data_IF_570282412792
#
_entry.id   IF_570282412792
#
_cell.length_a   1.000
_cell.length_b   1.000
_cell.length_c   1.000
_cell.angle_alpha   90.00
_cell.angle_beta   90.00
_cell.angle_gamma   90.00
#
_symmetry.space_group_name_H-M   'P 1'
#
loop_
_entity.id
_entity.type
_entity.pdbx_description
1 polymer ?
#
# COMPACT_ATOMS: atom_id res chain seq x y z
N UNK A 1 -10.09 4.50 25.11
CA UNK A 1 -9.06 4.96 24.00
C UNK A 1 -9.85 4.07 22.61
N UNK A 2 -9.90 5.20 21.96
CA UNK A 2 -11.06 3.95 20.58
C UNK A 2 -9.64 4.19 19.75
N UNK A 3 -9.16 3.33 19.21
CA UNK A 3 -8.04 3.10 18.47
C UNK A 3 -8.80 3.62 17.08
N UNK A 4 -8.13 4.53 16.75
CA UNK A 4 -8.15 5.17 15.39
C UNK A 4 -8.31 3.78 14.29
N UNK A 5 -9.75 3.66 13.49
CA UNK A 5 -9.64 2.90 12.84
C UNK A 5 -8.94 3.54 11.57
N UNK A 6 -7.86 2.55 11.00
CA UNK A 6 -7.22 3.12 10.16
C UNK A 6 -7.70 3.14 8.74
N UNK A 7 -8.54 4.00 7.86
CA UNK A 7 -8.98 3.85 7.04
C UNK A 7 -7.68 3.47 5.75
N UNK A 8 -7.82 2.72 5.12
CA UNK A 8 -7.13 2.26 3.96
C UNK A 8 -7.57 2.84 2.94
N UNK A 9 -7.43 3.75 1.78
CA UNK A 9 -7.51 3.82 0.25
C UNK A 9 -6.25 3.74 -0.29
N UNK A 10 -7.22 2.31 -0.84
CA UNK A 10 -6.52 1.34 -1.93
C UNK A 10 -6.51 1.77 -3.18
N UNK A 11 -5.52 1.45 -3.76
CA UNK A 11 -5.42 1.79 -5.31
C UNK A 11 -4.72 0.80 -6.01
N UNK A 12 -5.39 0.19 -7.01
CA UNK A 12 -4.79 -0.76 -7.90
C UNK A 12 -4.86 -0.65 -9.15
N UNK A 13 -3.90 -1.29 -10.18
CA UNK A 13 -4.60 -1.01 -11.74
C UNK A 13 -4.93 -2.39 -12.63
N UNK A 14 -5.76 -2.48 -13.31
CA UNK A 14 -6.92 -3.01 -13.79
C UNK A 14 -7.34 -3.11 -14.44
N UNK A 15 -7.32 -3.41 -16.58
CA UNK A 15 -7.46 -3.41 -17.62
C UNK A 15 -6.68 -2.09 -17.78
N UNK A 16 -5.74 -0.90 -17.61
CA UNK A 16 -5.63 0.29 -17.85
C UNK A 16 -6.07 1.31 -16.86
N UNK A 17 -7.03 0.73 -15.84
CA UNK A 17 -7.94 1.54 -15.23
C UNK A 17 -7.36 1.65 -13.51
N UNK A 18 -7.08 3.06 -12.92
CA UNK A 18 -6.74 2.76 -11.61
C UNK A 18 -7.99 2.98 -10.79
N UNK A 19 -8.34 2.10 -9.94
CA UNK A 19 -9.44 1.82 -9.31
C UNK A 19 -8.91 2.40 -7.92
N UNK A 20 -10.23 2.61 -6.82
CA UNK A 20 -9.65 3.18 -5.47
C UNK A 20 -10.83 2.45 -4.54
N UNK A 21 -10.51 1.88 -3.02
CA UNK A 21 -11.40 1.65 -2.50
C UNK A 21 -11.26 1.98 -0.70
N UNK A 22 -12.05 2.57 -0.30
CA UNK A 22 -11.72 2.67 1.12
C UNK A 22 -12.24 1.23 1.97
N UNK A 23 -11.57 0.48 2.55
CA UNK A 23 -12.01 -0.35 3.54
C UNK A 23 -10.91 0.18 4.83
N UNK A 24 -11.28 -0.80 5.91
CA UNK A 24 -10.74 -1.76 7.07
C UNK A 24 -9.61 -2.95 7.19
N UNK A 25 -8.25 -2.28 8.04
CA UNK A 25 -7.66 -3.11 6.80
C UNK A 25 -7.82 -4.77 7.36
N UNK A 26 -8.99 -4.90 7.85
CA UNK A 26 -9.28 -6.59 7.91
C UNK A 26 -10.24 -6.78 6.77
N UNK A 27 -10.87 -5.78 6.21
CA UNK A 27 -11.70 -6.17 4.77
C UNK A 27 -11.12 -6.05 3.42
N UNK A 28 -9.89 -5.31 3.55
CA UNK A 28 -8.34 -5.42 2.26
C UNK A 28 -8.62 -6.07 1.19
N UNK A 29 -8.21 -7.28 1.58
CA UNK A 29 -7.78 -8.03 0.65
C UNK A 29 -9.01 -9.19 -0.04
N UNK A 30 -10.18 -8.95 1.18
CA UNK A 30 -11.21 -9.66 0.22
C UNK A 30 -12.27 -8.77 -0.83
N UNK A 31 -11.98 -7.47 -0.26
CA UNK A 31 -12.50 -6.30 -1.23
C UNK A 31 -11.67 -6.32 -2.66
N UNK A 32 -10.67 -6.55 -2.19
CA UNK A 32 -9.32 -6.74 -3.61
C UNK A 32 -9.62 -7.63 -4.74
N UNK A 33 -10.28 -8.86 -3.58
CA UNK A 33 -10.29 -10.39 -4.35
C UNK A 33 -11.64 -9.98 -4.94
N UNK A 34 -12.91 -9.25 -4.42
CA UNK A 34 -14.11 -8.85 -5.56
C UNK A 34 -13.78 -8.17 -6.40
N UNK A 35 -13.32 -7.06 -5.98
CA UNK A 35 -13.08 -6.36 -6.94
C UNK A 35 -11.77 -5.97 -8.63
N UNK A 36 -10.95 -6.80 -7.62
CA UNK A 36 -9.82 -6.84 -8.75
C UNK A 36 -8.86 -8.56 -8.67
N UNK A 37 -10.24 -9.35 -9.28
CA UNK A 37 -9.12 -10.73 -9.61
C UNK A 37 -7.68 -10.67 -10.21
N UNK A 38 -7.20 -11.34 -9.01
CA UNK A 38 -5.71 -11.71 -9.93
C UNK A 38 -4.61 -10.79 -9.33
N UNK A 39 -5.19 -9.35 -8.51
CA UNK A 39 -4.17 -8.14 -8.07
C UNK A 39 -2.98 -8.96 -7.31
N UNK A 40 -3.06 -10.32 -6.53
CA UNK A 40 -1.94 -10.46 -6.28
C UNK A 40 -0.68 -10.93 -7.09
N UNK A 41 -1.25 -11.69 -8.07
CA UNK A 41 -0.27 -12.09 -9.39
C UNK A 41 0.41 -10.40 -9.99
N UNK A 42 -0.43 -9.52 -9.92
CA UNK A 42 0.26 -7.82 -10.60
C UNK A 42 1.90 -7.66 -10.64
N UNK A 43 2.32 -8.05 -9.26
CA UNK A 43 3.60 -7.66 -9.00
C UNK A 43 3.90 -7.00 -7.69
N UNK A 44 5.19 -6.60 -7.70
CA UNK A 44 5.16 -5.82 -6.08
C UNK A 44 3.90 -4.95 -5.83
N UNK A 45 4.05 -4.42 -4.20
CA UNK A 45 2.51 -4.20 -3.45
C UNK A 45 4.04 -2.68 -2.95
N UNK A 46 3.12 -1.46 -3.29
CA UNK A 46 3.54 -0.65 -2.76
C UNK A 46 2.37 0.16 -1.53
N UNK A 47 3.33 0.39 -0.43
CA UNK A 47 2.47 0.87 0.69
C UNK A 47 3.15 1.93 1.49
N UNK A 48 2.01 3.18 1.14
CA UNK A 48 2.48 4.47 1.81
C UNK A 48 1.96 4.71 2.86
N UNK A 49 2.53 5.02 3.88
CA UNK A 49 2.59 5.34 5.34
C UNK A 49 3.09 3.55 6.21
N UNK A 50 3.38 4.12 7.35
CA UNK A 50 3.64 2.86 8.53
C UNK A 50 3.32 3.49 9.36
N UNK A 51 2.06 3.36 9.40
CA UNK A 51 0.96 3.44 10.81
C UNK A 51 0.27 2.04 11.12
N UNK A 52 -0.89 1.98 12.04
CA UNK A 52 -1.41 0.82 11.85
C UNK A 52 -2.28 -0.02 11.09
N UNK A 53 -2.43 1.06 10.74
CA UNK A 53 -3.43 0.49 9.06
C UNK A 53 -2.60 -0.42 8.06
N UNK A 54 -1.18 -0.20 7.84
CA UNK A 54 0.13 -0.36 7.17
C UNK A 54 0.54 -1.64 7.49
N UNK A 55 0.45 -2.11 9.04
CA UNK A 55 0.42 -3.10 9.78
C UNK A 55 -0.59 -4.44 9.06
N UNK A 56 -1.74 -3.85 9.08
CA UNK A 56 -3.15 -5.07 8.33
C UNK A 56 -2.67 -5.05 7.30
N UNK A 57 -2.29 -4.35 6.50
CA UNK A 57 -2.32 -4.31 5.30
C UNK A 57 -1.05 -5.27 4.67
N UNK A 58 0.09 -5.05 5.62
CA UNK A 58 1.36 -6.05 5.08
C UNK A 58 0.92 -6.84 5.77
N UNK A 59 0.18 -7.42 6.67
CA UNK A 59 0.36 -8.79 7.22
C UNK A 59 -0.75 -9.26 5.99
N UNK A 60 -1.74 -8.92 5.78
CA UNK A 60 -2.60 -9.33 4.29
C UNK A 60 -1.80 -9.66 2.89
N UNK A 61 -1.30 -8.46 2.82
CA UNK A 61 -0.22 -8.75 1.41
C UNK A 61 0.63 -9.86 1.69
N UNK A 62 1.18 -10.37 2.90
CA UNK A 62 1.75 -11.83 2.83
C UNK A 62 1.20 -13.19 2.67
N UNK A 63 -0.24 -13.07 3.57
CA UNK A 63 -1.01 -14.08 3.37
C UNK A 63 -1.71 -14.55 1.52
N UNK A 64 -1.32 -13.37 0.65
CA UNK A 64 -2.04 -13.66 -0.27
C UNK A 64 -0.79 -13.54 -1.14
N UNK A 65 0.43 -14.10 -0.36
CA UNK A 65 1.41 -14.53 -1.36
C UNK A 65 2.31 -13.57 -2.24
N UNK A 66 2.25 -12.19 -1.89
CA UNK A 66 2.79 -11.17 -2.40
C UNK A 66 4.16 -11.30 -1.68
N UNK A 67 5.35 -11.51 -2.31
CA UNK A 67 6.81 -11.77 -2.34
C UNK A 67 7.41 -10.34 -2.14
N UNK A 68 6.98 -9.14 -2.95
CA UNK A 68 8.34 -8.41 -2.72
C UNK A 68 6.57 -6.78 -1.93
N UNK A 69 6.73 -6.11 -1.00
CA UNK A 69 6.27 -5.46 -0.40
C UNK A 69 7.06 -4.26 -0.27
N UNK A 70 6.00 -2.75 -0.40
CA UNK A 70 7.79 -1.69 -0.61
C UNK A 70 7.25 -0.79 0.88
N UNK A 71 7.57 -0.43 1.45
CA UNK A 71 6.62 0.34 2.34
C UNK A 71 7.72 1.74 2.17
N UNK A 72 7.04 3.03 1.74
CA UNK A 72 7.10 4.44 1.45
C UNK A 72 6.47 5.00 2.99
N UNK A 73 7.76 5.68 3.35
CA UNK A 73 7.26 6.60 4.41
C UNK A 73 7.85 7.88 4.46
N UNK A 74 7.03 9.00 5.18
CA UNK A 74 8.29 10.34 5.42
C UNK A 74 9.10 10.14 6.11
N UNK A 75 9.28 9.45 7.50
CA UNK A 75 10.08 9.03 8.50
C UNK A 75 10.42 7.88 7.98
N UNK A 76 11.65 7.36 7.49
CA UNK A 76 12.15 6.27 7.08
C UNK A 76 12.06 5.49 8.07
N UNK A 77 12.82 5.30 9.54
CA UNK A 77 12.95 4.69 10.62
C UNK A 77 11.16 4.00 10.82
N UNK A 78 10.22 4.58 10.75
CA UNK A 78 9.24 4.17 10.99
C UNK A 78 8.90 2.46 9.65
N UNK A 79 9.42 3.03 8.83
CA UNK A 79 9.10 1.95 7.62
C UNK A 79 10.59 1.05 7.49
N UNK A 80 11.37 1.18 8.21
CA UNK A 80 12.28 0.22 8.76
C UNK A 80 12.25 -0.79 9.92
N UNK A 81 11.68 -0.16 10.34
CA UNK A 81 11.14 -0.76 12.01
C UNK A 81 9.77 -2.02 11.32
N UNK A 82 8.80 -1.82 10.51
CA UNK A 82 8.12 -2.73 10.10
C UNK A 82 8.65 -3.41 8.80
N UNK A 83 9.65 -3.22 8.17
CA UNK A 83 10.26 -3.87 6.97
C UNK A 83 11.46 -4.96 8.35
N UNK A 84 11.73 -4.75 9.27
CA UNK A 84 12.49 -5.44 10.46
C UNK A 84 10.89 -6.44 11.07
N UNK A 85 10.07 -6.15 11.31
CA UNK A 85 9.19 -6.73 12.18
C UNK A 85 8.30 -7.64 10.81
N UNK A 86 8.39 -7.56 9.58
CA UNK A 86 7.36 -8.47 8.51
C UNK A 86 9.05 -9.39 8.33
N UNK A 87 10.02 -8.77 7.79
CA UNK A 87 11.33 -9.55 7.23
C UNK A 87 11.08 -10.05 5.99
N UNK A 88 11.29 -11.20 5.41
CA UNK A 88 11.64 -11.43 4.05
C UNK A 88 10.16 -10.74 2.98
N UNK A 89 10.67 -10.47 1.78
CA UNK A 89 9.64 -9.78 1.19
C UNK A 89 9.29 -8.60 1.44
N UNK A 90 10.02 -7.97 2.77
CA UNK A 90 9.33 -6.21 2.89
C UNK A 90 10.91 -5.51 3.12
N UNK A 91 10.35 -4.74 2.14
CA UNK A 91 11.78 -3.53 1.96
C UNK A 91 10.97 -1.74 2.26
N UNK A 92 11.98 -0.91 3.18
CA UNK A 92 11.48 0.25 3.53
C UNK A 92 12.41 1.27 3.17
N UNK A 93 11.53 2.66 2.53
CA UNK A 93 12.12 3.33 1.15
C UNK A 93 11.60 4.88 2.30
N UNK A 94 12.54 6.32 2.00
CA UNK A 94 11.98 7.12 2.28
C UNK A 94 10.75 7.82 1.16
N UNK A 95 9.92 8.78 1.34
CA UNK A 95 8.89 9.65 0.12
C UNK A 95 9.83 10.11 -0.89
N UNK A 96 10.72 10.00 -1.40
CA UNK A 96 11.77 10.64 -2.44
C UNK A 96 11.46 9.13 -3.58
N UNK A 97 11.81 7.94 -3.06
CA UNK A 97 12.17 7.05 -3.85
C UNK A 97 10.50 6.61 -4.38
N UNK A 98 9.37 6.94 -4.10
CA UNK A 98 8.08 6.68 -4.44
C UNK A 98 7.99 6.44 -6.29
N UNK A 99 8.37 7.62 -7.25
CA UNK A 99 8.07 6.94 -8.03
C UNK A 99 8.54 6.39 -8.85
N UNK A 100 10.16 5.94 -8.52
CA UNK A 100 10.61 4.52 -8.96
C UNK A 100 10.23 3.20 -8.36
N UNK A 101 9.83 3.50 -7.51
CA UNK A 101 9.10 1.91 -7.14
C UNK A 101 8.01 1.57 -7.33
N UNK A 102 6.95 2.64 -7.82
CA UNK A 102 5.53 2.36 -8.47
C UNK A 102 6.14 1.63 -10.13
N UNK A 103 6.79 2.22 -11.02
CA UNK A 103 7.22 1.90 -12.30
C UNK A 103 6.71 0.43 -12.63
N UNK A 104 6.82 -0.58 -11.72
CA UNK A 104 6.89 -1.69 -11.90
C UNK A 104 5.76 -2.68 -10.66
N UNK A 105 5.34 -1.36 -10.06
CA UNK A 105 4.44 -2.30 -8.99
C UNK A 105 2.99 -2.41 -9.57
N UNK A 106 2.35 -3.74 -9.43
CA UNK A 106 0.81 -4.31 -9.41
C UNK A 106 -0.45 -3.34 -8.71
N UNK A 107 0.14 -3.03 -7.36
CA UNK A 107 -0.46 -2.47 -6.33
C UNK A 107 -0.32 -1.38 -5.51
N UNK A 108 -0.69 -0.14 -5.34
CA UNK A 108 -0.17 0.81 -4.27
C UNK A 108 -1.22 1.08 -3.08
N UNK A 109 -1.29 0.71 -1.83
CA UNK A 109 -1.99 0.75 -1.00
C UNK A 109 -1.16 1.91 -0.27
N UNK A 110 -2.87 2.92 -0.06
CA UNK A 110 -2.41 4.40 0.70
C UNK A 110 -2.64 4.01 1.90
N UNK A 111 -2.22 3.88 2.94
CA UNK A 111 -2.52 3.75 4.23
C UNK A 111 -2.12 5.31 5.18
N UNK A 112 -1.87 6.37 4.35
CA UNK A 112 -1.69 7.66 5.26
C UNK A 112 -2.85 8.37 5.34
N UNK A 113 -3.25 9.21 6.18
CA UNK A 113 -4.27 10.50 6.65
C UNK A 113 -4.68 11.10 5.02
N UNK A 114 -3.03 11.06 4.03
CA UNK A 114 -3.44 11.72 3.14
C UNK A 114 -4.09 11.69 1.98
N UNK A 115 -4.36 12.65 1.24
CA UNK A 115 -5.52 12.13 0.16
C UNK A 115 -6.89 11.86 0.17
N UNK A 116 -7.48 12.19 1.79
CA UNK A 116 -8.77 12.25 2.40
C UNK A 116 -9.35 13.74 2.47
N UNK A 117 -8.66 14.74 2.27
CA UNK A 117 -8.65 15.87 1.83
C UNK A 117 -8.30 16.45 0.63
N UNK A 118 -8.76 16.41 -0.53
CA UNK A 118 -8.20 16.92 -1.64
C UNK A 118 -7.13 18.11 -1.83
N UNK A 119 -6.19 18.36 -0.44
CA UNK A 119 -5.59 19.09 -0.74
C UNK A 119 -3.86 18.92 -0.64
N UNK A 120 -4.21 17.64 -0.11
CA UNK A 120 -2.65 16.75 0.50
C UNK A 120 -1.95 15.86 -0.63
N UNK A 121 -0.28 16.23 -0.53
CA UNK A 121 0.36 15.42 -1.88
C UNK A 121 0.60 13.88 -1.43
N UNK A 122 0.37 12.55 -2.08
CA UNK A 122 1.03 11.63 -1.55
C UNK A 122 2.01 11.51 -1.40
N UNK A 123 2.69 10.21 -0.77
CA UNK A 123 4.07 10.23 -0.88
C UNK A 123 4.65 9.41 -2.31
N UNK A 124 3.84 9.66 -3.02
CA UNK A 124 4.19 8.60 -4.19
C UNK A 124 2.73 8.93 -5.15
N UNK A 125 3.01 9.33 -6.12
CA UNK A 125 1.71 9.36 -7.23
C UNK A 125 1.13 8.67 -8.16
N UNK A 126 0.17 8.20 -8.05
CA UNK A 126 -0.64 7.11 -8.35
C UNK A 126 -0.62 7.07 -10.03
N UNK A 127 -0.53 8.09 -10.60
CA UNK A 127 -0.01 8.43 -11.83
C UNK A 127 1.43 7.20 -12.56
N UNK A 128 2.06 6.53 -11.40
CA UNK A 128 3.12 6.15 -12.21
C UNK A 128 2.94 4.35 -12.00
N UNK A 129 2.10 4.01 -11.65
CA UNK A 129 1.66 2.85 -11.89
C UNK A 129 1.83 2.21 -13.47
N UNK A 130 2.24 0.75 -13.74
CA UNK A 130 2.07 0.57 -15.02
C UNK A 130 0.74 0.61 -15.38
N UNK A 131 0.49 0.23 -16.80
CA UNK A 131 -0.88 0.00 -17.52
C UNK A 131 -1.62 -1.02 -17.58
#
# INVERSE_FOLDING_TARGET
AADEIGAVNTLWFEDGVLWGGNTDGYGFAANLDEHAPGWAKNGPAVVLGAGGASRAVIHALKERGIKDIRIVNRTLARAEELGRHFGAGVSAHGAGAGGELLADAGLLVNTTALGMHGNETLAADPAGLPG
#
